data_IF_485175968865
#
_entry.id   IF_485175968865
#
_cell.length_a   1.000
_cell.length_b   1.000
_cell.length_c   1.000
_cell.angle_alpha   90.00
_cell.angle_beta   90.00
_cell.angle_gamma   90.00
#
_symmetry.space_group_name_H-M   'P 1'
#
loop_
_entity.id
_entity.type
_entity.pdbx_description
1 polymer ?
#
# COMPACT_ATOMS: atom_id res chain seq x y z
N UNK A 1 -6.50 -26.05 -21.28
CA UNK A 1 -6.05 -25.89 -20.13
C UNK A 1 -5.24 -24.75 -19.76
N UNK A 2 -3.48 -24.49 -20.49
CA UNK A 2 -3.66 -23.23 -19.81
C UNK A 2 -3.97 -21.70 -20.80
N UNK A 3 -4.68 -21.90 -21.50
CA UNK A 3 -5.62 -20.85 -22.26
C UNK A 3 -6.74 -20.31 -21.17
N UNK A 4 -7.13 -21.07 -20.47
CA UNK A 4 -7.94 -21.17 -19.44
C UNK A 4 -7.39 -20.01 -18.37
N UNK A 5 -6.50 -20.80 -17.53
CA UNK A 5 -5.56 -20.01 -16.10
C UNK A 5 -5.16 -18.56 -16.95
N UNK A 6 -4.35 -18.71 -18.73
CA UNK A 6 -3.67 -17.19 -18.76
C UNK A 6 -5.08 -16.24 -18.54
N UNK A 7 -6.17 -16.53 -19.50
CA UNK A 7 -7.23 -15.68 -19.62
C UNK A 7 -7.62 -15.70 -18.11
N UNK A 8 -7.98 -16.55 -17.29
CA UNK A 8 -8.65 -15.97 -15.54
C UNK A 8 -7.36 -15.23 -15.09
N UNK A 9 -5.45 -15.36 -15.16
CA UNK A 9 -5.16 -14.48 -14.63
C UNK A 9 -4.84 -13.05 -14.95
N UNK A 10 -5.36 -12.96 -16.60
CA UNK A 10 -5.66 -11.26 -17.38
C UNK A 10 -6.70 -10.91 -16.64
N UNK A 11 -7.59 -11.44 -16.89
CA UNK A 11 -9.07 -11.05 -16.15
C UNK A 11 -9.21 -10.68 -15.02
N UNK A 12 -8.41 -11.33 -13.74
CA UNK A 12 -8.11 -11.52 -12.30
C UNK A 12 -7.31 -10.13 -11.38
N UNK A 13 -6.52 -10.27 -12.63
CA UNK A 13 -5.50 -9.36 -12.17
C UNK A 13 -5.46 -7.56 -13.15
N UNK A 14 -6.31 -7.77 -14.62
CA UNK A 14 -5.85 -6.72 -15.28
C UNK A 14 -7.06 -6.39 -15.60
N UNK A 15 -8.24 -7.39 -16.30
CA UNK A 15 -9.78 -7.03 -16.14
C UNK A 15 -10.09 -5.97 -14.64
N UNK A 16 -9.30 -5.60 -13.44
CA UNK A 16 -10.53 -4.66 -12.68
C UNK A 16 -9.77 -3.53 -13.21
N UNK A 17 -8.70 -3.30 -13.73
CA UNK A 17 -7.94 -1.90 -13.88
C UNK A 17 -8.37 -1.87 -15.45
N UNK A 18 -9.09 -2.60 -16.24
CA UNK A 18 -8.92 -2.20 -17.48
C UNK A 18 -9.93 -2.31 -18.39
N UNK A 19 -10.65 -1.43 -19.22
CA UNK A 19 -11.80 -1.70 -20.08
C UNK A 19 -12.08 -2.54 -21.19
N UNK A 20 -12.76 -2.79 -21.47
CA UNK A 20 -13.36 -3.48 -22.42
C UNK A 20 -11.75 -4.78 -23.26
N UNK A 21 -11.31 -5.45 -22.33
CA UNK A 21 -10.29 -6.71 -22.44
C UNK A 21 -11.06 -7.73 -23.18
N UNK A 22 -10.86 -7.92 -24.07
CA UNK A 22 -11.44 -8.73 -25.12
C UNK A 22 -10.42 -10.24 -24.89
N UNK A 23 -11.02 -11.36 -24.35
CA UNK A 23 -10.92 -12.27 -23.91
C UNK A 23 -10.52 -13.16 -25.17
N UNK A 24 -11.11 -13.17 -26.33
CA UNK A 24 -11.26 -14.05 -26.96
C UNK A 24 -10.39 -13.92 -28.40
N UNK A 25 -9.74 -12.80 -28.57
CA UNK A 25 -8.48 -12.06 -28.94
C UNK A 25 -6.83 -12.84 -28.32
N UNK A 26 -7.27 -12.83 -27.24
CA UNK A 26 -6.23 -13.55 -26.29
C UNK A 26 -5.91 -15.25 -26.24
N UNK A 27 -7.23 -16.04 -26.74
CA UNK A 27 -7.01 -17.25 -27.37
C UNK A 27 -5.93 -17.65 -28.54
N UNK A 28 -6.29 -16.84 -29.54
CA UNK A 28 -5.14 -16.92 -30.54
C UNK A 28 -3.73 -16.81 -30.20
N UNK A 29 -3.33 -15.90 -29.47
CA UNK A 29 -1.79 -15.35 -28.84
C UNK A 29 -1.39 -16.53 -28.31
N UNK A 30 -2.57 -17.29 -27.52
CA UNK A 30 -1.73 -18.02 -25.81
C UNK A 30 -0.96 -19.52 -26.88
N UNK A 31 -1.35 -19.66 -28.05
CA UNK A 31 -1.03 -20.62 -29.07
C UNK A 31 0.49 -20.49 -29.08
N UNK A 32 0.92 -19.02 -29.11
CA UNK A 32 2.53 -18.94 -29.88
C UNK A 32 3.48 -18.61 -28.31
N UNK A 33 2.57 -18.50 -27.15
CA UNK A 33 3.65 -18.31 -25.55
C UNK A 33 3.41 -17.09 -25.52
N UNK A 34 2.99 -15.89 -26.33
CA UNK A 34 3.95 -14.41 -26.43
C UNK A 34 1.96 -13.87 -26.56
N UNK A 35 1.39 -12.82 -25.36
CA UNK A 35 0.41 -12.36 -25.26
C UNK A 35 0.54 -10.35 -25.69
N UNK A 36 0.32 -9.96 -26.36
CA UNK A 36 0.20 -8.81 -26.19
C UNK A 36 -0.86 -8.08 -26.45
N UNK A 37 -1.22 -7.41 -25.54
CA UNK A 37 -2.24 -6.03 -25.62
C UNK A 37 -1.95 -4.77 -25.71
N UNK A 38 -2.76 -3.66 -26.95
CA UNK A 38 -2.38 -2.17 -26.76
C UNK A 38 -3.84 -1.61 -26.72
N UNK A 39 -2.77 0.23 -26.21
CA UNK A 39 -4.09 0.95 -26.25
C UNK A 39 -4.82 0.28 -24.77
N UNK A 40 -4.91 0.27 -23.77
CA UNK A 40 -5.68 -0.40 -23.27
C UNK A 40 -6.33 0.96 -22.05
N UNK A 41 -7.56 1.68 -22.28
CA UNK A 41 -8.25 2.27 -21.34
C UNK A 41 -8.15 1.63 -19.78
N UNK A 42 -8.09 2.66 -18.87
CA UNK A 42 -8.18 2.58 -17.82
C UNK A 42 -9.54 2.77 -17.17
N UNK A 43 -10.12 1.86 -16.10
CA UNK A 43 -11.42 2.10 -15.85
C UNK A 43 -11.38 3.13 -14.84
N UNK A 44 -12.50 4.17 -14.98
CA UNK A 44 -12.84 5.13 -13.76
C UNK A 44 -12.52 4.96 -12.43
N UNK A 45 -12.93 3.85 -11.96
CA UNK A 45 -12.96 2.95 -11.00
C UNK A 45 -11.69 2.25 -10.07
N UNK A 46 -10.93 2.48 -11.10
CA UNK A 46 -9.53 1.18 -10.71
C UNK A 46 -8.73 2.16 -9.95
N UNK A 47 -8.84 2.86 -9.33
CA UNK A 47 -8.14 3.33 -7.77
C UNK A 47 -8.84 3.12 -6.58
N UNK A 48 -10.22 2.88 -6.79
CA UNK A 48 -11.43 2.77 -5.62
C UNK A 48 -11.14 2.09 -4.51
N UNK A 49 -10.73 0.57 -4.73
CA UNK A 49 -10.29 -0.18 -4.16
C UNK A 49 -8.90 0.52 -2.73
N UNK A 50 -8.40 1.42 -3.71
CA UNK A 50 -7.12 1.73 -2.25
C UNK A 50 -7.95 2.36 -1.46
N UNK A 51 -8.99 2.29 -1.57
CA UNK A 51 -9.92 3.43 -0.23
C UNK A 51 -10.07 5.07 -0.40
N UNK A 52 -8.92 5.55 -1.39
CA UNK A 52 -8.81 6.79 -1.88
C UNK A 52 -9.72 7.60 -2.65
N UNK A 53 -9.80 8.55 -2.02
CA UNK A 53 -11.22 9.94 -2.08
C UNK A 53 -10.64 10.39 -4.09
N UNK A 54 -10.44 9.46 -4.97
CA UNK A 54 -9.72 9.77 -6.08
C UNK A 54 -10.23 9.28 -7.00
N UNK A 55 -11.00 9.91 -8.52
CA UNK A 55 -11.54 9.14 -9.60
C UNK A 55 -10.30 9.03 -10.78
N UNK A 56 -10.14 8.37 -11.71
CA UNK A 56 -9.57 8.51 -12.79
C UNK A 56 -10.27 9.31 -13.98
N UNK A 57 -9.66 10.00 -14.68
CA UNK A 57 -10.40 11.08 -15.71
C UNK A 57 -9.76 10.69 -16.90
N UNK A 58 -8.75 10.73 -16.97
CA UNK A 58 -7.86 9.90 -18.27
C UNK A 58 -6.81 9.05 -17.72
N UNK A 59 -6.63 7.68 -18.46
CA UNK A 59 -5.69 6.94 -18.53
C UNK A 59 -5.41 5.71 -19.36
N UNK A 60 -4.41 4.97 -19.95
CA UNK A 60 -4.52 4.09 -20.69
C UNK A 60 -3.01 3.53 -20.11
N UNK A 61 -3.20 1.88 -20.55
CA UNK A 61 -1.79 1.56 -20.91
C UNK A 61 -1.21 1.10 -21.90
N UNK A 62 -0.38 1.56 -22.48
CA UNK A 62 0.57 1.72 -23.77
C UNK A 62 0.44 0.20 -24.62
N UNK A 63 1.27 -0.50 -23.71
CA UNK A 63 1.46 -1.91 -23.89
C UNK A 63 1.20 -2.97 -22.83
N UNK A 64 0.84 -4.27 -22.86
CA UNK A 64 1.04 -5.47 -21.93
C UNK A 64 1.33 -6.64 -22.54
N UNK A 65 2.68 -6.98 -22.21
CA UNK A 65 2.93 -8.44 -22.57
C UNK A 65 3.17 -9.21 -21.55
N UNK A 66 2.68 -10.55 -22.05
CA UNK A 66 2.59 -11.85 -21.27
C UNK A 66 3.25 -12.59 -21.19
N UNK A 67 4.52 -12.86 -21.31
CA UNK A 67 5.41 -14.65 -22.27
C UNK A 67 5.42 -15.18 -20.94
N UNK A 68 4.45 -16.60 -21.71
CA UNK A 68 4.31 -17.63 -21.01
C UNK A 68 4.87 -18.46 -21.61
N UNK A 69 6.25 -19.20 -20.79
CA UNK A 69 7.00 -19.97 -21.51
C UNK A 69 6.21 -21.67 -21.33
N UNK A 70 5.43 -21.63 -22.24
CA UNK A 70 4.81 -22.84 -22.91
C UNK A 70 5.12 -24.32 -23.07
N UNK A 71 6.75 -24.65 -23.22
CA UNK A 71 7.09 -25.48 -23.39
C UNK A 71 7.87 -25.94 -21.84
N UNK A 72 7.97 -25.16 -21.08
CA UNK A 72 8.37 -25.10 -19.79
C UNK A 72 7.94 -24.26 -18.39
N UNK A 73 6.70 -24.44 -18.78
CA UNK A 73 5.33 -23.61 -17.34
C UNK A 73 6.04 -23.89 -16.29
N UNK A 74 6.78 -25.19 -15.74
CA UNK A 74 6.98 -25.28 -14.56
C UNK A 74 8.79 -25.51 -14.17
N UNK A 75 9.77 -24.71 -14.97
CA UNK A 75 11.00 -24.40 -15.32
C UNK A 75 11.67 -22.92 -15.61
N UNK A 76 10.13 -22.47 -16.21
CA UNK A 76 10.67 -20.91 -17.02
C UNK A 76 10.06 -19.78 -16.02
N UNK A 77 10.24 -18.32 -15.60
CA UNK A 77 9.46 -17.80 -15.29
C UNK A 77 8.49 -16.77 -16.13
N UNK A 78 7.74 -16.47 -15.68
CA UNK A 78 6.66 -15.96 -16.14
C UNK A 78 6.77 -14.48 -16.61
N UNK A 79 6.89 -13.57 -17.72
CA UNK A 79 7.46 -12.01 -17.78
C UNK A 79 6.18 -11.26 -18.21
N UNK A 80 5.77 -10.44 -17.37
CA UNK A 80 4.89 -9.54 -17.42
C UNK A 80 5.52 -8.09 -17.40
N UNK A 81 5.31 -7.51 -18.75
CA UNK A 81 5.88 -6.36 -19.85
C UNK A 81 4.42 -5.41 -19.71
N UNK A 82 5.01 -4.32 -18.84
CA UNK A 82 3.83 -3.01 -19.11
C UNK A 82 4.63 -2.08 -19.35
N UNK A 83 4.08 -1.04 -20.69
CA UNK A 83 5.14 -0.07 -21.36
C UNK A 83 3.72 0.79 -21.19
N UNK A 84 4.36 2.45 -20.63
CA UNK A 84 3.66 3.72 -21.23
C UNK A 84 2.20 3.26 -20.48
N UNK A 85 2.52 3.25 -18.62
CA UNK A 85 1.49 3.23 -17.91
C UNK A 85 1.29 4.85 -17.63
N UNK A 86 -0.20 5.35 -18.21
CA UNK A 86 -0.28 6.80 -17.57
C UNK A 86 -1.49 7.21 -17.36
N UNK A 87 -1.63 7.81 -16.10
CA UNK A 87 -3.20 7.82 -15.12
C UNK A 87 -3.23 9.78 -14.73
N UNK A 88 -4.26 9.97 -14.94
CA UNK A 88 -4.74 11.06 -14.92
C UNK A 88 -5.88 11.24 -12.97
N UNK A 89 -5.55 11.24 -12.39
CA UNK A 89 -6.85 11.50 -11.36
C UNK A 89 -7.01 12.50 -10.56
N UNK A 90 -8.11 13.09 -10.27
CA UNK A 90 -8.75 13.79 -9.90
C UNK A 90 -9.34 13.93 -8.62
N UNK A 91 -9.40 14.69 -7.46
CA UNK A 91 -9.98 14.43 -6.34
C UNK A 91 -11.99 14.19 -6.87
N UNK A 92 -12.74 13.17 -6.04
CA UNK A 92 -14.02 13.14 -6.09
C UNK A 92 -14.76 14.28 -5.95
N UNK A 93 -15.46 15.01 -6.90
CA UNK A 93 -16.64 16.49 -6.41
C UNK A 93 -17.46 15.74 -5.57
N UNK A 94 -17.45 16.30 -4.50
CA UNK A 94 -18.14 15.82 -3.55
C UNK A 94 -19.57 16.93 -3.88
N UNK A 95 -19.97 17.61 -4.76
CA UNK A 95 -21.09 18.40 -5.32
C UNK A 95 -22.02 16.69 -6.22
N UNK A 96 -21.29 15.75 -6.43
CA UNK A 96 -21.75 14.61 -7.14
C UNK A 96 -22.15 13.42 -6.07
N UNK A 97 -21.84 13.55 -4.58
CA UNK A 97 -21.95 12.59 -4.04
C UNK A 97 -23.37 12.25 -3.57
N UNK A 98 -23.78 10.64 -3.78
CA UNK A 98 -24.56 10.22 -3.84
C UNK A 98 -24.29 8.76 -2.33
N UNK A 99 -25.26 9.33 -1.23
CA UNK A 99 -24.82 8.34 -0.09
C UNK A 99 -25.57 7.41 -0.41
N UNK A 100 -26.41 7.05 -1.23
CA UNK A 100 -27.57 6.03 -0.97
C UNK A 100 -26.50 4.50 -2.15
N UNK A 101 -25.02 5.17 -2.96
CA UNK A 101 -24.15 4.71 -4.29
C UNK A 101 -23.22 4.22 -3.21
N UNK A 102 -22.69 5.26 -2.72
CA UNK A 102 -21.62 4.99 -1.49
C UNK A 102 -21.43 4.12 -0.75
N UNK A 103 -22.97 4.02 0.11
CA UNK A 103 -23.55 3.11 0.92
C UNK A 103 -23.44 1.36 0.30
N UNK A 104 -23.67 1.41 -0.92
CA UNK A 104 -23.70 -0.12 -2.13
C UNK A 104 -22.36 -0.04 -2.43
N UNK A 105 -21.78 0.29 -2.52
CA UNK A 105 -19.82 -0.04 -2.78
C UNK A 105 -19.14 -0.27 -1.38
N UNK A 106 -19.36 0.42 -0.33
CA UNK A 106 -18.88 0.09 0.94
C UNK A 106 -19.11 -1.16 1.65
N UNK A 107 -20.79 -1.67 0.96
CA UNK A 107 -21.24 -3.14 1.30
C UNK A 107 -20.97 -3.84 0.56
N UNK A 108 -20.50 -3.87 -0.92
CA UNK A 108 -20.00 -4.48 -2.01
C UNK A 108 -18.61 -4.93 -1.51
N UNK A 109 -17.91 -3.49 -1.39
CA UNK A 109 -16.70 -3.87 -0.70
C UNK A 109 -16.28 -5.07 0.55
N UNK A 110 -17.66 -4.60 1.67
CA UNK A 110 -17.72 -5.85 2.60
C UNK A 110 -17.63 -6.69 2.03
N UNK A 111 -19.14 -7.48 1.06
CA UNK A 111 -19.33 -8.41 1.00
C UNK A 111 -18.08 -9.73 0.28
N UNK A 112 -17.47 -8.86 -0.70
CA UNK A 112 -16.51 -9.24 -1.45
C UNK A 112 -14.97 -10.01 -0.01
N UNK A 113 -14.97 -8.45 0.88
CA UNK A 113 -13.80 -9.48 1.93
C UNK A 113 -13.99 -10.31 2.18
N UNK A 114 -15.97 -10.35 2.86
CA UNK A 114 -16.15 -11.50 3.69
C UNK A 114 -15.94 -13.10 2.59
N UNK A 115 -16.45 -12.84 1.51
CA UNK A 115 -16.43 -13.69 0.38
C UNK A 115 -14.92 -14.30 0.30
N UNK A 116 -13.99 -13.36 0.10
CA UNK A 116 -12.26 -14.18 0.78
C UNK A 116 -11.94 -14.54 1.40
N UNK A 117 -12.43 -14.02 2.75
CA UNK A 117 -12.26 -14.73 4.05
C UNK A 117 -12.96 -16.03 3.71
N UNK A 118 -13.75 -16.02 3.75
CA UNK A 118 -14.96 -17.59 3.62
C UNK A 118 -14.06 -18.24 2.78
N UNK A 119 -13.90 -17.62 1.35
CA UNK A 119 -13.07 -18.88 0.42
C UNK A 119 -11.66 -19.34 0.79
N UNK A 120 -10.88 -18.37 1.76
CA UNK A 120 -9.48 -18.93 2.26
C UNK A 120 -9.98 -19.94 3.30
N UNK A 121 -11.03 -19.77 4.36
CA UNK A 121 -11.18 -20.61 4.95
C UNK A 121 -11.62 -22.10 4.32
N UNK A 122 -12.41 -21.81 3.44
CA UNK A 122 -12.97 -22.92 2.74
C UNK A 122 -11.84 -23.98 1.98
N UNK A 123 -10.96 -23.40 1.39
CA UNK A 123 -9.39 -23.34 0.56
C UNK A 123 -8.73 -24.77 1.90
N UNK A 124 -8.87 -23.52 3.14
CA UNK A 124 -7.67 -24.26 4.41
C UNK A 124 -8.65 -25.40 4.72
N UNK A 125 -10.15 -25.75 4.78
CA UNK A 125 -11.04 -27.01 5.70
C UNK A 125 -11.15 -27.38 4.65
N UNK A 126 -11.91 -27.57 3.45
CA UNK A 126 -12.10 -28.67 2.67
C UNK A 126 -11.37 -29.38 1.56
N UNK A 127 -10.39 -28.72 2.11
CA UNK A 127 -9.11 -29.68 1.28
C UNK A 127 -9.08 -31.21 1.74
N UNK A 128 -9.69 -32.01 2.55
CA UNK A 128 -9.89 -33.33 2.95
C UNK A 128 -10.98 -33.73 2.24
N UNK A 129 -12.08 -33.53 2.32
CA UNK A 129 -13.20 -34.04 1.44
C UNK A 129 -13.61 -33.82 0.40
N UNK A 130 -13.17 -34.52 -1.00
CA UNK A 130 -13.50 -34.42 -2.17
C UNK A 130 -14.65 -34.55 -2.70
N UNK A 131 -15.77 -33.67 -2.51
CA UNK A 131 -17.08 -33.65 -2.54
C UNK A 131 -18.14 -32.92 -3.56
N UNK A 132 -18.19 -32.89 -4.67
CA UNK A 132 -18.87 -32.51 -5.71
C UNK A 132 -18.99 -30.52 -5.98
N UNK A 133 -18.45 -29.71 -5.25
CA UNK A 133 -18.36 -28.29 -5.62
C UNK A 133 -17.19 -27.80 -6.49
N UNK A 134 -16.11 -28.73 -6.75
CA UNK A 134 -15.28 -28.04 -7.33
C UNK A 134 -15.16 -27.69 -8.74
N UNK A 135 -16.71 -27.57 -9.18
CA UNK A 135 -17.01 -27.17 -10.57
C UNK A 135 -17.44 -25.13 -10.76
N UNK A 136 -17.35 -24.98 -9.58
CA UNK A 136 -17.78 -23.43 -9.50
C UNK A 136 -16.97 -22.83 -9.53
N UNK A 137 -15.58 -22.82 -8.96
CA UNK A 137 -14.26 -21.73 -8.99
C UNK A 137 -13.23 -22.95 -9.39
N UNK A 138 -13.84 -23.47 -10.88
CA UNK A 138 -12.61 -24.29 -11.53
C UNK A 138 -11.79 -25.45 -11.09
N UNK A 139 -12.32 -26.71 -11.59
CA UNK A 139 -11.23 -27.92 -11.05
C UNK A 139 -9.91 -27.68 -11.12
N UNK A 140 -9.33 -26.71 -11.71
CA UNK A 140 -7.89 -26.43 -11.61
C UNK A 140 -7.27 -26.24 -10.48
N UNK A 141 -7.67 -25.23 -9.66
CA UNK A 141 -7.83 -24.43 -8.31
C UNK A 141 -7.21 -25.44 -7.33
N UNK A 142 -8.19 -26.54 -6.91
CA UNK A 142 -8.07 -28.13 -6.45
C UNK A 142 -6.47 -28.70 -6.74
N UNK A 143 -6.27 -28.96 -8.01
CA UNK A 143 -5.32 -29.83 -8.67
C UNK A 143 -3.71 -28.87 -8.72
N UNK A 144 -4.00 -27.57 -8.30
CA UNK A 144 -2.89 -26.49 -8.96
C UNK A 144 -2.39 -25.61 -8.16
N UNK A 145 -2.33 -26.36 -6.87
CA UNK A 145 -1.85 -25.10 -6.04
C UNK A 145 -0.43 -25.28 -5.81
N UNK A 146 0.36 -26.15 -5.63
CA UNK A 146 1.78 -26.02 -6.12
C UNK A 146 2.08 -25.47 -7.20
N UNK A 147 1.40 -25.68 -8.70
CA UNK A 147 1.87 -25.24 -10.38
C UNK A 147 1.53 -23.10 -9.85
N UNK A 148 0.46 -22.99 -9.48
CA UNK A 148 0.24 -21.51 -9.32
C UNK A 148 0.98 -21.01 -8.42
N UNK A 149 1.27 -21.61 -7.04
CA UNK A 149 2.50 -21.05 -6.01
C UNK A 149 3.14 -20.56 -6.87
N UNK A 150 4.07 -21.75 -7.74
CA UNK A 150 5.45 -21.68 -8.39
C UNK A 150 5.70 -20.39 -9.35
N UNK A 151 4.68 -20.37 -10.40
CA UNK A 151 4.13 -18.82 -11.13
C UNK A 151 3.83 -17.82 -10.28
N UNK A 152 3.24 -18.10 -9.19
CA UNK A 152 3.44 -16.64 -8.88
C UNK A 152 4.81 -16.21 -8.21
N UNK A 153 5.45 -17.09 -7.71
CA UNK A 153 6.35 -17.02 -7.10
C UNK A 153 7.70 -16.26 -8.03
N UNK A 154 7.66 -16.88 -8.96
CA UNK A 154 8.68 -16.81 -10.65
C UNK A 154 8.06 -15.58 -11.28
N UNK A 155 6.71 -14.65 -11.02
CA UNK A 155 6.00 -13.76 -11.87
C UNK A 155 7.35 -12.62 -11.54
N UNK A 156 7.90 -12.35 -13.18
CA UNK A 156 8.78 -11.39 -13.45
C UNK A 156 8.08 -10.20 -13.97
N UNK A 157 8.01 -8.78 -12.88
CA UNK A 157 7.14 -7.86 -13.80
C UNK A 157 8.45 -6.78 -14.15
N UNK A 158 8.10 -6.04 -15.17
CA UNK A 158 8.57 -4.95 -15.68
C UNK A 158 7.66 -4.03 -16.05
N UNK A 159 8.03 -2.60 -15.09
CA UNK A 159 6.96 -1.33 -15.84
C UNK A 159 8.28 -0.72 -16.54
N UNK A 160 7.77 -0.11 -17.66
CA UNK A 160 8.63 1.03 -18.21
C UNK A 160 7.91 2.13 -18.70
N UNK A 161 8.07 3.37 -18.54
CA UNK A 161 7.36 4.29 -18.83
C UNK A 161 6.19 4.92 -17.69
N UNK A 162 6.04 5.04 -16.24
CA UNK A 162 5.23 5.20 -15.56
C UNK A 162 5.26 6.79 -15.29
N UNK A 163 3.75 7.04 -15.26
CA UNK A 163 3.31 8.46 -15.09
C UNK A 163 2.08 8.67 -14.43
N UNK A 164 2.13 8.90 -12.84
CA UNK A 164 0.91 9.29 -12.27
C UNK A 164 0.39 10.68 -11.89
N UNK A 165 -0.47 10.74 -12.43
CA UNK A 165 -0.31 12.57 -11.87
C UNK A 165 -1.51 12.79 -11.24
N UNK A 166 -1.69 13.50 -10.17
CA UNK A 166 -2.99 13.63 -9.11
C UNK A 166 -2.98 15.14 -9.83
N UNK A 167 -4.32 15.70 -10.13
CA UNK A 167 -4.96 16.90 -10.36
C UNK A 167 -5.55 17.43 -9.30
N UNK A 168 -5.54 18.66 -8.73
CA UNK A 168 -6.56 19.14 -8.31
C UNK A 168 -6.46 20.42 -8.49
N UNK A 169 -8.07 21.19 -8.24
CA UNK A 169 -8.89 22.01 -8.63
C UNK A 169 -9.72 22.67 -7.98
N UNK A 170 -10.09 21.83 -6.73
CA UNK A 170 -10.91 22.14 -5.85
C UNK A 170 -11.09 22.02 -4.28
N UNK A 171 -9.58 21.25 -4.32
CA UNK A 171 -9.70 21.26 -2.53
C UNK A 171 -8.06 22.44 -2.12
N UNK A 172 -8.06 22.86 -2.74
CA UNK A 172 -6.91 23.83 -2.69
C UNK A 172 -7.03 25.37 -2.95
N UNK A 173 -6.82 26.44 -2.33
CA UNK A 173 -6.72 27.80 -2.55
C UNK A 173 -6.09 28.26 -4.22
N UNK A 174 -5.02 27.11 -4.61
CA UNK A 174 -4.43 27.67 -6.02
C UNK A 174 -4.67 25.99 -6.17
N UNK A 175 -5.26 25.83 -7.87
CA UNK A 175 -4.75 24.67 -8.12
C UNK A 175 -3.56 24.21 -8.40
N UNK A 176 -3.18 22.86 -8.18
CA UNK A 176 -2.29 22.30 -8.71
C UNK A 176 -1.86 20.84 -9.28
N UNK A 177 -0.95 20.47 -9.52
CA UNK A 177 -0.48 19.17 -10.06
C UNK A 177 0.50 18.53 -9.47
N UNK A 178 0.32 17.16 -8.51
CA UNK A 178 1.33 16.44 -7.85
C UNK A 178 1.40 15.24 -9.33
N UNK A 179 2.69 14.34 -8.90
CA UNK A 179 2.58 13.69 -10.10
C UNK A 179 3.87 12.63 -9.48
N UNK A 180 3.86 11.44 -9.29
CA UNK A 180 4.94 10.35 -9.72
C UNK A 180 5.14 9.75 -10.74
N UNK A 181 6.66 9.98 -11.23
CA UNK A 181 6.89 9.29 -12.42
C UNK A 181 8.20 8.54 -12.31
N UNK A 182 8.45 7.17 -13.20
CA UNK A 182 8.94 6.20 -13.14
C UNK A 182 9.82 5.63 -14.25
N UNK A 183 11.15 5.54 -15.28
CA UNK A 183 11.72 5.34 -15.87
C UNK A 183 11.25 3.82 -16.09
N UNK A 184 11.75 3.17 -15.23
CA UNK A 184 11.68 1.40 -14.77
C UNK A 184 11.60 1.39 -13.85
N UNK A 185 10.44 0.01 -13.26
CA UNK A 185 10.69 -0.98 -12.25
C UNK A 185 10.62 -1.97 -12.96
N UNK A 186 11.43 -2.85 -12.44
CA UNK A 186 12.02 -4.34 -12.19
C UNK A 186 11.53 -4.87 -11.14
N UNK A 187 10.90 -6.23 -11.21
CA UNK A 187 10.89 -7.43 -9.87
C UNK A 187 10.86 -8.48 -10.87
N UNK A 188 12.16 -9.09 -10.36
CA UNK A 188 12.92 -10.34 -10.69
C UNK A 188 12.80 -11.56 -9.60
N UNK A 189 12.53 -12.70 -9.84
CA UNK A 189 13.34 -13.84 -8.56
C UNK A 189 14.50 -13.70 -9.09
N UNK A 190 14.77 -14.18 -8.55
CA UNK A 190 16.14 -14.53 -7.79
C UNK A 190 16.96 -15.82 -6.98
N UNK A 191 17.95 -15.94 -7.25
CA UNK A 191 18.73 -17.52 -6.38
C UNK A 191 19.32 -16.77 -4.68
N UNK A 192 19.91 -17.34 -3.67
CA UNK A 192 20.15 -16.87 -2.16
C UNK A 192 21.21 -15.72 -2.51
N UNK A 193 21.99 -16.41 -4.03
CA UNK A 193 23.34 -15.30 -4.55
C UNK A 193 22.85 -13.91 -5.38
N UNK A 194 21.72 -13.65 -4.99
CA UNK A 194 21.35 -12.57 -5.96
C UNK A 194 21.42 -12.90 -7.39
N UNK A 195 21.05 -13.60 -8.07
CA UNK A 195 21.70 -14.04 -9.53
C UNK A 195 20.13 -14.29 -10.24
N UNK A 196 19.75 -13.58 -11.31
CA UNK A 196 18.44 -13.59 -11.78
C UNK A 196 18.37 -15.02 -12.86
N UNK A 197 16.88 -14.96 -12.47
CA UNK A 197 16.81 -16.17 -12.91
C UNK A 197 15.35 -17.43 -12.63
N UNK A 198 15.18 -18.53 -12.94
CA UNK A 198 13.87 -19.04 -11.77
C UNK A 198 14.60 -19.91 -11.13
N UNK A 199 13.96 -19.84 -10.02
CA UNK A 199 13.76 -21.05 -8.83
C UNK A 199 13.00 -21.42 -8.02
N UNK A 200 13.02 -23.20 -8.00
CA UNK A 200 12.36 -24.12 -7.96
C UNK A 200 12.03 -23.74 -6.40
N UNK A 201 10.74 -23.59 -6.07
CA UNK A 201 10.00 -24.04 -4.41
C UNK A 201 10.40 -24.92 -3.80
N UNK A 202 11.26 -25.74 -4.30
CA UNK A 202 12.22 -27.05 -3.97
C UNK A 202 13.19 -26.93 -3.05
N UNK A 203 13.75 -25.22 -3.01
CA UNK A 203 15.16 -24.62 -2.63
C UNK A 203 15.18 -25.27 -0.92
N UNK A 204 16.35 -26.01 -0.35
CA UNK A 204 16.03 -26.11 0.79
C UNK A 204 16.00 -25.65 1.33
N UNK A 205 16.19 -24.08 1.27
CA UNK A 205 16.59 -22.32 2.57
C UNK A 205 15.07 -22.56 2.75
N UNK A 206 14.04 -23.32 2.19
CA UNK A 206 12.35 -22.46 2.26
C UNK A 206 12.17 -21.25 2.51
N UNK A 207 13.27 -20.24 1.55
CA UNK A 207 13.39 -18.84 1.45
C UNK A 207 12.78 -18.53 -0.11
N UNK A 208 12.44 -17.59 -0.01
CA UNK A 208 12.48 -16.53 -1.36
C UNK A 208 12.96 -15.59 -1.37
N UNK A 209 13.52 -15.32 -2.56
CA UNK A 209 14.18 -14.32 -2.60
C UNK A 209 13.80 -13.23 -4.34
N UNK A 210 13.27 -11.86 -4.07
CA UNK A 210 13.07 -10.59 -5.19
C UNK A 210 13.94 -9.98 -5.03
N UNK A 211 14.77 -9.38 -6.42
CA UNK A 211 15.63 -8.38 -6.83
C UNK A 211 14.07 -7.27 -7.40
N UNK A 212 14.55 -5.85 -6.87
CA UNK A 212 13.77 -5.08 -7.32
C UNK A 212 14.50 -3.78 -7.88
N UNK A 213 14.33 -3.55 -8.99
CA UNK A 213 15.31 -2.23 -9.38
C UNK A 213 14.45 -0.93 -10.02
N UNK A 214 14.63 -0.17 -9.58
CA UNK A 214 13.97 1.28 -9.43
C UNK A 214 14.43 2.20 -10.32
N UNK A 215 14.49 2.65 -11.50
CA UNK A 215 15.55 3.49 -12.32
C UNK A 215 14.53 5.16 -12.49
N UNK A 216 15.05 5.88 -11.98
CA UNK A 216 14.49 7.21 -12.30
C UNK A 216 13.05 7.68 -11.85
N UNK A 217 13.28 7.44 -10.57
CA UNK A 217 11.70 8.27 -9.75
C UNK A 217 11.64 9.63 -9.37
N UNK A 218 11.16 9.75 -9.88
CA UNK A 218 10.97 11.23 -9.10
C UNK A 218 8.86 11.89 -8.92
N UNK A 219 9.05 12.49 -8.13
CA UNK A 219 8.40 13.35 -7.74
C UNK A 219 8.00 14.64 -7.60
N UNK A 220 7.20 15.38 -8.32
CA UNK A 220 6.98 16.48 -8.53
C UNK A 220 5.53 17.18 -7.99
N UNK A 221 5.31 18.55 -7.37
CA UNK A 221 4.50 19.46 -7.38
C UNK A 221 4.33 20.54 -8.41
N UNK A 222 3.47 20.73 -9.24
CA UNK A 222 3.36 21.88 -10.13
C UNK A 222 2.17 22.95 -9.53
N UNK A 223 2.40 23.94 -10.39
CA UNK A 223 1.64 25.26 -10.58
C UNK A 223 0.38 24.27 -11.73
N UNK A 224 -1.15 24.29 -11.14
CA UNK A 224 -1.80 24.18 -12.52
C UNK A 224 -2.56 25.27 -13.07
N UNK A 225 -2.36 26.03 -14.01
CA UNK A 225 -3.49 26.59 -14.48
C UNK A 225 -4.68 26.32 -15.24
N UNK A 226 -5.62 26.37 -14.71
CA UNK A 226 -6.88 26.01 -15.05
C UNK A 226 -7.53 27.14 -15.92
N UNK A 227 -8.38 26.03 -17.39
CA UNK A 227 -7.91 24.64 -17.64
C UNK A 227 -7.24 24.48 -18.56
N UNK A 228 -6.33 25.46 -19.38
CA UNK A 228 -5.22 24.78 -20.34
C UNK A 228 -4.04 23.92 -19.29
N UNK A 229 -3.82 24.08 -18.25
CA UNK A 229 -2.89 22.94 -17.79
C UNK A 229 -3.60 21.86 -17.11
N UNK A 230 -4.92 21.47 -17.56
CA UNK A 230 -5.37 20.03 -16.88
C UNK A 230 -5.36 19.21 -18.15
N UNK A 231 -4.93 17.62 -17.72
CA UNK A 231 -5.01 16.75 -18.47
C UNK A 231 -6.32 16.04 -18.61
N UNK A 232 -6.96 16.16 -17.77
CA UNK A 232 -8.30 15.11 -17.51
C UNK A 232 -9.23 15.61 -19.10
N UNK A 233 -8.53 15.97 -19.72
CA UNK A 233 -9.72 16.33 -21.05
C UNK A 233 -8.77 15.89 -22.49
N UNK A 234 -7.77 15.12 -22.29
CA UNK A 234 -6.72 15.27 -23.45
C UNK A 234 -7.28 13.91 -23.66
N UNK A 235 -7.01 14.07 -25.18
CA UNK A 235 -6.99 12.58 -25.65
C UNK A 235 -5.87 11.62 -25.43
N UNK A 236 -5.82 10.49 -25.72
CA UNK A 236 -4.91 9.33 -25.81
C UNK A 236 -4.02 10.08 -26.12
N UNK A 237 -3.59 10.11 -27.20
CA UNK A 237 -2.25 10.81 -28.13
C UNK A 237 -1.76 12.14 -27.73
N UNK A 238 -2.60 12.89 -27.07
CA UNK A 238 -1.89 14.00 -26.40
C UNK A 238 -1.72 13.88 -24.95
N UNK A 239 -2.18 13.19 -24.23
CA UNK A 239 -2.03 12.46 -22.92
C UNK A 239 -0.78 11.62 -23.56
N UNK A 240 -0.38 11.14 -23.90
CA UNK A 240 0.95 10.48 -24.02
C UNK A 240 2.06 11.49 -24.61
N UNK A 241 1.91 12.53 -25.88
CA UNK A 241 2.91 13.59 -25.51
C UNK A 241 3.57 14.36 -24.65
N UNK A 242 2.12 14.86 -23.52
CA UNK A 242 2.51 15.46 -22.26
C UNK A 242 3.04 14.68 -21.83
N UNK A 243 2.54 13.35 -21.15
CA UNK A 243 3.11 12.69 -20.19
C UNK A 243 4.25 12.03 -20.74
N UNK A 244 5.16 12.12 -21.39
CA UNK A 244 6.49 11.37 -22.19
C UNK A 244 7.15 12.53 -22.08
N UNK A 245 6.70 13.82 -22.17
CA UNK A 245 8.11 14.64 -21.86
C UNK A 245 8.44 15.62 -20.72
N UNK A 246 7.85 14.57 -19.16
CA UNK A 246 7.97 14.49 -18.26
C UNK A 246 9.45 15.15 -17.83
N UNK A 247 10.01 14.33 -18.14
CA UNK A 247 11.57 14.23 -18.23
C UNK A 247 12.46 15.35 -19.01
N UNK A 248 11.54 15.84 -19.85
CA UNK A 248 12.60 16.61 -20.61
C UNK A 248 12.01 18.13 -19.95
N UNK A 249 10.45 18.31 -19.12
CA UNK A 249 10.26 19.24 -19.04
C UNK A 249 10.53 19.93 -17.80
N UNK A 250 9.81 21.32 -17.09
CA UNK A 250 10.62 22.02 -16.34
C UNK A 250 9.63 21.96 -14.89
N UNK A 251 9.43 20.55 -13.90
CA UNK A 251 8.92 20.27 -13.07
C UNK A 251 9.71 20.57 -12.05
N UNK A 252 8.38 21.45 -10.91
CA UNK A 252 8.89 21.73 -9.50
C UNK A 252 8.84 20.44 -8.98
N UNK A 253 10.14 19.40 -9.07
CA UNK A 253 10.48 18.12 -8.53
C UNK A 253 10.92 18.64 -6.50
N UNK A 254 9.43 17.57 -5.68
CA UNK A 254 10.14 17.14 -4.52
C UNK A 254 10.81 16.39 -4.88
N UNK A 255 10.91 15.17 -5.10
CA UNK A 255 12.29 14.20 -5.36
C UNK A 255 12.50 14.37 -6.88
N UNK A 256 13.96 14.66 -6.83
CA UNK A 256 14.48 14.38 -8.39
C UNK A 256 14.71 12.64 -8.92
N UNK A 257 14.74 12.70 -9.85
CA UNK A 257 14.88 11.65 -10.29
C UNK A 257 15.95 10.57 -9.68
N UNK A 258 15.76 9.67 -9.03
CA UNK A 258 16.30 8.78 -7.99
C UNK A 258 16.44 7.32 -8.73
N UNK A 259 17.78 6.14 -8.66
CA UNK A 259 17.59 4.70 -8.51
C UNK A 259 17.71 4.10 -7.25
N UNK A 260 17.00 3.27 -6.99
CA UNK A 260 17.20 2.47 -6.12
C UNK A 260 17.21 0.77 -6.73
N UNK A 261 17.78 0.16 -5.66
CA UNK A 261 17.57 -1.15 -5.62
C UNK A 261 17.00 -2.01 -4.54
N UNK A 262 16.59 -3.08 -4.43
CA UNK A 262 16.06 -3.58 -2.81
C UNK A 262 16.17 -5.26 -3.43
N UNK A 263 16.39 -5.98 -2.58
CA UNK A 263 17.05 -6.98 -1.90
C UNK A 263 16.17 -7.67 -1.48
N UNK A 264 14.75 -8.13 -1.62
CA UNK A 264 14.17 -8.59 -0.69
C UNK A 264 14.01 -10.29 -0.36
N UNK A 265 14.19 -10.83 0.32
CA UNK A 265 14.22 -12.11 0.93
C UNK A 265 13.04 -12.59 1.61
N UNK A 266 12.06 -13.65 1.67
CA UNK A 266 11.35 -13.94 2.35
C UNK A 266 11.14 -15.14 2.95
N UNK A 267 10.99 -15.31 3.73
CA UNK A 267 10.53 -17.01 4.65
C UNK A 267 9.24 -17.41 4.29
N UNK A 268 9.57 -18.87 3.25
CA UNK A 268 8.43 -19.44 2.92
C UNK A 268 7.66 -20.07 4.19
N UNK A 269 8.38 -20.65 5.19
CA UNK A 269 7.96 -21.92 6.52
C UNK A 269 6.15 -21.38 6.93
N UNK A 270 5.19 -21.89 7.19
CA UNK A 270 3.86 -22.05 7.08
C UNK A 270 3.67 -21.77 8.42
N UNK A 271 4.88 -22.23 9.06
CA UNK A 271 4.62 -22.37 10.59
C UNK A 271 4.89 -20.89 11.25
N UNK A 272 4.40 -20.25 12.56
CA UNK A 272 5.01 -19.44 13.23
C UNK A 272 6.60 -19.26 13.73
N UNK A 273 7.38 -18.11 12.97
CA UNK A 273 8.67 -18.40 13.24
C UNK A 273 9.09 -17.85 14.61
N UNK A 274 10.26 -19.10 14.77
CA UNK A 274 10.70 -19.29 15.87
C UNK A 274 11.88 -19.16 16.53
N UNK A 275 12.26 -18.20 15.43
CA UNK A 275 13.71 -17.57 15.11
C UNK A 275 13.68 -15.93 15.35
N UNK A 276 14.23 -14.89 16.31
CA UNK A 276 14.25 -13.64 15.89
C UNK A 276 15.26 -12.71 15.32
N UNK A 277 16.51 -13.78 14.32
CA UNK A 277 17.10 -13.60 13.50
C UNK A 277 17.04 -13.71 12.14
N UNK A 278 15.55 -14.55 12.16
CA UNK A 278 15.07 -14.49 10.45
C UNK A 278 13.47 -14.22 10.69
N UNK A 279 13.98 -12.95 10.20
CA UNK A 279 12.78 -12.27 9.69
C UNK A 279 11.47 -12.94 8.77
N UNK A 280 10.33 -13.05 9.33
CA UNK A 280 9.21 -13.22 7.84
C UNK A 280 9.90 -12.57 6.28
N UNK A 281 9.97 -11.50 6.26
CA UNK A 281 10.73 -10.66 5.10
C UNK A 281 11.61 -10.29 5.60
N UNK A 282 12.90 -9.68 4.96
CA UNK A 282 13.95 -8.56 4.95
C UNK A 282 14.09 -8.24 3.66
N UNK A 283 13.90 -6.87 3.99
CA UNK A 283 14.71 -5.81 2.42
C UNK A 283 15.86 -5.07 2.80
N UNK A 284 16.88 -5.45 1.87
CA UNK A 284 18.16 -4.50 1.97
C UNK A 284 17.87 -3.48 0.61
N UNK A 285 17.56 -2.33 1.08
CA UNK A 285 17.57 -0.98 0.06
C UNK A 285 19.06 -0.62 -0.17
N UNK A 286 19.59 -0.36 -1.35
CA UNK A 286 20.22 0.83 -1.86
C UNK A 286 20.00 1.84 -2.41
N UNK A 287 19.80 2.73 -2.08
CA UNK A 287 19.85 3.49 -2.77
C UNK A 287 20.65 4.75 -3.23
N UNK A 288 20.66 5.00 -4.73
CA UNK A 288 21.19 6.51 -5.20
C UNK A 288 21.00 7.75 -4.29
N UNK A 289 21.69 8.79 -4.39
CA UNK A 289 21.71 10.14 -3.80
C UNK A 289 20.01 10.69 -3.68
N UNK A 290 19.24 11.17 -2.82
CA UNK A 290 18.29 11.33 -2.79
C UNK A 290 17.97 12.70 -2.51
N UNK A 291 17.97 13.60 -3.70
CA UNK A 291 17.43 15.35 -3.38
C UNK A 291 16.63 15.37 -3.08
N UNK A 292 15.97 15.72 -2.31
CA UNK A 292 14.78 16.63 -1.44
C UNK A 292 14.57 18.22 -1.62
N UNK A 293 13.71 18.23 -2.75
CA UNK A 293 13.83 19.94 -2.98
C UNK A 293 12.36 20.45 -2.82
N UNK A 294 12.21 21.31 -1.76
CA UNK A 294 11.08 21.88 -1.51
C UNK A 294 10.93 23.25 -1.87
N UNK A 295 10.30 23.67 -3.06
CA UNK A 295 10.55 25.21 -2.71
C UNK A 295 9.55 26.02 -2.18
N UNK A 296 9.59 27.54 -1.91
CA UNK A 296 8.44 27.88 -0.70
C UNK A 296 7.29 28.28 -1.15
N UNK A 297 7.01 27.86 -2.24
CA UNK A 297 5.66 27.74 -2.68
C UNK A 297 4.54 26.57 -2.56
N UNK A 298 5.86 25.07 -2.32
CA UNK A 298 5.25 24.10 -2.13
C UNK A 298 4.93 24.32 -0.19
N UNK A 299 5.93 24.64 0.18
CA UNK A 299 6.14 24.70 1.30
C UNK A 299 4.35 25.49 1.87
N UNK A 300 4.35 26.86 1.63
CA UNK A 300 3.34 26.93 1.82
C UNK A 300 2.09 26.85 1.32
N UNK A 301 1.76 26.05 0.34
CA UNK A 301 0.47 25.59 -0.51
C UNK A 301 0.34 24.31 0.08
N UNK A 302 1.65 23.66 0.80
CA UNK A 302 1.28 22.54 2.30
C UNK A 302 -0.04 22.12 3.14
N UNK A 303 -0.78 21.86 3.20
CA UNK A 303 -1.97 22.30 4.36
C UNK A 303 -1.52 22.60 5.60
N UNK A 304 -1.13 23.45 6.24
CA UNK A 304 -1.00 23.89 7.33
C UNK A 304 -1.67 23.88 8.59
N UNK A 305 -1.25 23.44 9.86
CA UNK A 305 -2.87 23.32 10.92
C UNK A 305 -2.09 24.75 11.15
N UNK A 306 -3.50 25.50 10.95
CA UNK A 306 -4.23 26.92 11.76
C UNK A 306 -3.60 26.36 13.11
N UNK A 307 -3.47 28.04 13.54
CA UNK A 307 -3.74 27.80 15.35
C UNK A 307 -5.18 27.77 15.54
N UNK A 308 -6.06 27.70 15.45
CA UNK A 308 -7.59 27.29 14.94
C UNK A 308 -7.84 25.88 15.02
N UNK A 309 -7.43 24.89 13.91
CA UNK A 309 -7.26 23.62 14.11
C UNK A 309 -6.22 23.02 15.16
N UNK A 310 -5.35 23.61 15.65
CA UNK A 310 -4.12 23.22 16.98
C UNK A 310 -4.90 23.32 17.88
N UNK A 311 -5.56 23.92 18.07
CA UNK A 311 -6.54 24.29 19.41
C UNK A 311 -7.86 23.57 19.34
N UNK A 312 -8.50 23.31 18.13
CA UNK A 312 -9.57 22.64 18.28
C UNK A 312 -8.75 20.83 18.70
N UNK A 313 -7.95 20.45 18.15
CA UNK A 313 -6.59 19.26 18.28
C UNK A 313 -6.60 18.70 19.45
N UNK A 314 -5.91 19.84 20.31
CA UNK A 314 -5.84 20.40 21.53
C UNK A 314 -6.71 19.71 22.21
N UNK A 315 -8.35 20.72 21.90
CA UNK A 315 -9.32 20.15 23.12
C UNK A 315 -10.00 18.63 22.99
N UNK A 316 -9.66 18.57 21.56
CA UNK A 316 -10.33 16.90 21.61
C UNK A 316 -9.05 15.55 22.13
N UNK A 317 -7.78 16.13 22.05
CA UNK A 317 -6.56 15.08 22.82
C UNK A 317 -7.11 15.61 24.45
N UNK A 318 -6.89 16.64 24.73
CA UNK A 318 -7.47 16.86 26.25
C UNK A 318 -8.64 16.36 26.83
N UNK A 319 -9.69 16.38 25.57
CA UNK A 319 -11.27 15.53 26.49
C UNK A 319 -11.12 14.10 25.95
N UNK A 320 -10.33 13.63 25.15
CA UNK A 320 -9.86 12.11 25.01
C UNK A 320 -9.53 11.46 26.22
N UNK A 321 -7.85 11.87 26.50
CA UNK A 321 -7.13 11.83 27.99
C UNK A 321 -8.22 11.80 28.95
N UNK A 322 -9.07 12.83 29.31
CA UNK A 322 -10.11 13.02 30.47
C UNK A 322 -10.98 11.67 30.39
N UNK A 323 -11.50 11.25 29.19
CA UNK A 323 -11.88 10.70 29.25
C UNK A 323 -11.74 8.92 29.61
N UNK A 324 -10.07 8.83 29.17
CA UNK A 324 -10.16 7.59 29.43
C UNK A 324 -9.35 7.20 30.80
N UNK A 325 -8.84 8.95 31.04
CA UNK A 325 -8.74 8.97 32.93
C UNK A 325 -9.91 8.46 33.63
N UNK A 326 -10.92 8.53 33.12
CA UNK A 326 -12.22 8.39 34.00
C UNK A 326 -12.50 6.72 34.07
N UNK A 327 -12.44 6.13 32.91
CA UNK A 327 -12.27 4.81 32.49
C UNK A 327 -11.18 4.04 33.40
N UNK A 328 -10.13 4.72 33.54
CA UNK A 328 -8.85 3.72 34.22
C UNK A 328 -8.68 3.91 35.74
N UNK A 329 -9.59 5.14 36.54
CA UNK A 329 -9.88 5.15 37.26
C UNK A 329 -10.56 4.77 38.08
N UNK A 330 -12.12 4.79 37.77
CA UNK A 330 -13.01 3.90 37.87
C UNK A 330 -13.73 3.34 36.84
N UNK A 331 -13.30 1.63 36.55
CA UNK A 331 -13.90 0.74 35.86
C UNK A 331 -15.19 0.71 35.56
N UNK A 332 -15.78 0.65 36.68
CA UNK A 332 -17.29 0.41 37.12
C UNK A 332 -18.35 1.93 36.43
N UNK A 333 -17.42 2.82 36.40
CA UNK A 333 -17.54 4.46 35.54
C UNK A 333 -18.19 4.13 34.26
N UNK A 334 -19.76 4.42 34.10
CA UNK A 334 -20.10 4.61 32.89
C UNK A 334 -19.93 6.19 32.24
N UNK A 335 -19.14 6.16 30.99
CA UNK A 335 -18.94 7.50 30.93
C UNK A 335 -20.16 7.67 29.59
N UNK A 336 -20.54 9.21 30.00
CA UNK A 336 -21.90 9.79 29.53
C UNK A 336 -21.48 9.10 28.21
N UNK A 337 -23.15 9.50 26.98
CA UNK A 337 -23.45 8.79 25.98
C UNK A 337 -22.21 9.70 25.16
N UNK A 338 -22.54 11.60 25.04
CA UNK A 338 -21.30 11.65 24.49
C UNK A 338 -20.02 12.18 24.26
N UNK A 339 -19.80 11.81 25.70
CA UNK A 339 -18.40 11.99 25.81
C UNK A 339 -17.67 10.67 25.44
N UNK A 340 -18.23 9.47 25.63
CA UNK A 340 -18.22 8.18 24.73
C UNK A 340 -18.22 8.49 23.03
N UNK A 341 -19.02 8.94 22.94
CA UNK A 341 -19.42 9.08 21.47
C UNK A 341 -18.05 9.93 20.46
N UNK A 342 -17.77 10.74 21.58
CA UNK A 342 -16.74 11.59 21.13
C UNK A 342 -15.29 10.84 21.16
N UNK A 343 -15.30 10.02 22.50
CA UNK A 343 -13.79 9.59 22.57
C UNK A 343 -13.75 8.20 21.57
N UNK A 344 -14.88 7.65 20.98
CA UNK A 344 -14.87 6.74 20.39
C UNK A 344 -13.91 7.00 18.88
N UNK A 345 -15.18 8.19 18.30
CA UNK A 345 -14.74 9.35 17.49
C UNK A 345 -13.35 9.28 17.23
N UNK A 346 -12.64 10.40 18.48
CA UNK A 346 -11.10 10.66 18.26
C UNK A 346 -10.17 8.75 18.40
N UNK A 347 -10.33 7.85 18.81
CA UNK A 347 -10.20 6.34 18.58
C UNK A 347 -10.20 6.03 17.06
N UNK A 348 -11.43 6.32 16.56
CA UNK A 348 -11.35 5.92 14.95
C UNK A 348 -10.59 6.63 14.08
N UNK A 349 -10.47 8.26 14.24
CA UNK A 349 -9.71 9.17 13.73
C UNK A 349 -8.17 9.53 14.01
N UNK A 350 -7.61 8.99 14.82
CA UNK A 350 -6.20 8.83 15.73
C UNK A 350 -5.22 7.30 15.45
N UNK A 351 -4.12 7.66 14.61
CA UNK A 351 -3.36 6.58 14.58
C UNK A 351 -3.20 6.04 15.63
N UNK A 352 -2.76 4.65 15.55
CA UNK A 352 -2.32 3.59 17.24
C UNK A 352 -1.41 3.99 17.94
N UNK A 353 -0.33 4.88 17.28
CA UNK A 353 0.88 5.09 17.95
C UNK A 353 0.69 6.33 19.00
N UNK A 354 -0.70 7.21 18.17
CA UNK A 354 -0.51 8.68 18.93
C UNK A 354 -1.56 8.25 19.99
N UNK A 355 -2.55 7.55 20.00
CA UNK A 355 -3.25 7.33 21.24
C UNK A 355 -2.90 5.99 22.14
N UNK A 356 -1.59 5.08 21.49
CA UNK A 356 -0.54 4.29 22.70
C UNK A 356 0.09 5.72 23.49
N UNK A 357 0.46 6.68 23.29
CA UNK A 357 1.22 7.94 23.77
C UNK A 357 0.22 8.34 24.92
N UNK A 358 -0.70 8.76 23.70
CA UNK A 358 -1.86 9.55 24.89
C UNK A 358 -2.76 8.87 26.11
N UNK A 359 -2.60 6.79 25.72
CA UNK A 359 -3.17 6.11 27.22
C UNK A 359 -2.28 6.30 28.20
N UNK A 360 -0.75 6.09 27.56
CA UNK A 360 0.03 6.43 28.40
C UNK A 360 0.27 7.69 29.84
N UNK A 361 -0.02 8.82 28.62
CA UNK A 361 0.26 9.84 29.82
C UNK A 361 -1.28 9.60 30.65
N UNK A 362 -3.08 8.73 29.93
CA UNK A 362 -3.79 8.99 31.05
C UNK A 362 -3.30 8.07 32.40
N UNK A 363 -2.84 6.97 31.93
CA UNK A 363 -2.44 5.75 33.07
C UNK A 363 -1.15 6.27 33.95
N UNK A 364 -0.47 7.24 33.55
CA UNK A 364 0.44 7.53 34.39
C UNK A 364 0.08 8.80 35.71
N UNK A 365 -1.49 9.35 35.22
CA UNK A 365 -2.47 9.79 35.77
C UNK A 365 -3.40 9.41 36.85
N UNK A 366 -3.23 8.28 36.85
CA UNK A 366 -4.27 7.00 37.62
C UNK A 366 -3.30 6.88 38.92
N UNK A 367 -4.35 7.45 40.20
CA UNK A 367 -3.44 7.62 41.73
C UNK A 367 -3.39 6.51 41.73
N UNK A 368 -2.45 5.91 42.13
CA UNK A 368 -1.85 4.70 42.90
C UNK A 368 -2.41 4.14 44.41
N UNK A 369 -3.60 3.34 44.92
CA UNK A 369 -3.87 3.21 45.81
C UNK A 369 -2.89 2.58 46.69
N UNK A 370 -2.02 3.36 47.54
CA UNK A 370 -1.34 3.11 49.15
C UNK A 370 -2.37 1.67 49.19
N UNK A 371 -1.63 0.86 50.07
CA UNK A 371 -2.74 -0.49 50.68
C UNK A 371 -2.65 -0.30 51.79
N UNK A 372 -3.73 0.16 51.91
CA UNK A 372 -3.95 0.67 54.12
C UNK A 372 -3.49 -0.98 54.62
N UNK A 373 -2.53 -0.83 55.49
CA UNK A 373 -1.70 -2.06 56.24
C UNK A 373 -3.19 -2.33 57.65
N UNK A 374 -3.92 -3.24 57.10
CA UNK A 374 -4.73 -4.15 58.01
C UNK A 374 -4.35 -5.78 58.55
N UNK A 375 -3.96 -6.00 59.32
CA UNK A 375 -3.36 -7.64 59.85
C UNK A 375 -4.32 -8.33 59.77
N UNK A 376 -4.29 -9.55 59.29
CA UNK A 376 -4.82 -10.66 59.42
C UNK A 376 -6.48 -11.13 58.73
N UNK A 377 -6.66 -11.58 57.75
CA UNK A 377 -7.53 -12.54 57.06
C UNK A 377 -6.63 -12.92 55.90
N UNK A 378 -6.67 -14.37 55.93
CA UNK A 378 -6.27 -14.65 54.58
C UNK A 378 -7.18 -14.80 53.15
N UNK A 379 -6.83 -14.01 52.53
CA UNK A 379 -7.52 -12.89 51.88
C UNK A 379 -7.06 -14.28 50.36
N UNK A 380 -8.01 -14.84 50.12
CA UNK A 380 -7.66 -14.92 48.57
C UNK A 380 -6.68 -14.32 47.81
N UNK A 381 -5.56 -14.65 47.24
CA UNK A 381 -4.57 -14.16 46.56
C UNK A 381 -5.15 -13.79 45.18
N UNK A 382 -6.21 -12.91 45.06
CA UNK A 382 -6.80 -12.32 43.93
C UNK A 382 -5.64 -11.74 43.39
N UNK A 383 -4.65 -12.24 42.67
CA UNK A 383 -3.94 -11.33 41.22
C UNK A 383 -4.62 -10.23 41.12
N UNK A 384 -4.18 -9.18 41.00
CA UNK A 384 -4.44 -7.71 41.43
C UNK A 384 -5.31 -7.84 39.86
N UNK A 385 -6.46 -6.86 39.95
CA UNK A 385 -7.76 -7.05 39.27
C UNK A 385 -7.13 -6.16 37.73
N UNK A 386 -5.94 -5.55 37.70
CA UNK A 386 -4.86 -5.07 36.61
C UNK A 386 -4.71 -6.37 35.66
N UNK A 387 -4.26 -7.26 36.40
CA UNK A 387 -4.01 -8.56 35.59
C UNK A 387 -5.34 -9.00 35.13
N UNK A 388 -6.39 -8.84 35.69
CA UNK A 388 -7.74 -9.97 35.36
C UNK A 388 -8.19 -8.54 34.29
N UNK A 389 -8.21 -7.39 33.84
CA UNK A 389 -8.63 -6.44 33.12
C UNK A 389 -7.77 -5.80 32.30
N UNK A 390 -6.54 -6.41 32.08
CA UNK A 390 -5.78 -6.82 30.80
C UNK A 390 -4.61 -7.90 30.61
N UNK A 391 -5.70 -9.39 30.63
CA UNK A 391 -4.94 -10.32 30.50
C UNK A 391 -4.48 -10.33 28.94
N UNK A 392 -5.60 -9.97 28.08
CA UNK A 392 -5.05 -9.86 26.77
C UNK A 392 -4.89 -8.59 25.79
N UNK A 393 -4.67 -7.43 26.73
CA UNK A 393 -4.50 -6.05 26.59
C UNK A 393 -2.78 -6.21 25.33
N UNK A 394 -2.05 -7.26 25.40
CA UNK A 394 -0.61 -7.72 24.66
C UNK A 394 -1.08 -8.28 23.79
N UNK A 395 -2.11 -8.52 23.75
CA UNK A 395 -2.57 -9.35 22.24
C UNK A 395 -3.08 -8.49 20.86
N UNK A 396 -2.58 -7.30 21.09
CA UNK A 396 -2.51 -6.44 19.78
C UNK A 396 -1.16 -6.49 19.26
N UNK A 397 -1.72 -7.25 18.10
CA UNK A 397 -0.47 -7.62 16.94
C UNK A 397 0.04 -9.19 17.51
N UNK A 398 -0.28 -10.03 17.17
CA UNK A 398 0.15 -10.68 16.37
C UNK A 398 0.92 -9.92 15.83
N UNK A 399 2.74 -10.50 16.17
CA UNK A 399 3.67 -10.37 14.92
C UNK A 399 3.44 -9.63 13.59
N UNK A 400 3.47 -8.49 13.82
CA UNK A 400 3.71 -8.20 12.16
C UNK A 400 4.91 -8.67 11.98
N UNK A 401 5.15 -9.40 11.01
CA UNK A 401 6.64 -9.89 11.32
C UNK A 401 7.73 -8.94 11.12
N UNK A 402 8.78 -8.69 12.24
CA UNK A 402 9.65 -8.06 12.32
C UNK A 402 10.41 -7.52 10.87
N UNK A 403 9.89 -6.42 10.57
CA UNK A 403 10.34 -5.88 9.17
C UNK A 403 11.76 -5.18 9.78
N UNK A 404 12.71 -5.94 8.85
CA UNK A 404 13.94 -5.47 9.16
C UNK A 404 14.71 -4.37 7.88
N UNK A 405 14.46 -3.06 7.54
CA UNK A 405 15.26 -2.45 6.85
C UNK A 405 16.74 -2.16 7.19
N UNK A 406 17.59 -2.65 6.34
CA UNK A 406 19.02 -2.20 6.66
C UNK A 406 19.33 -1.62 5.26
N UNK A 407 19.39 0.12 5.71
CA UNK A 407 19.82 1.04 4.68
C UNK A 407 21.53 1.07 4.87
N UNK A 408 21.99 0.44 3.83
CA UNK A 408 23.55 0.36 3.54
C UNK A 408 23.68 1.25 2.47
N UNK A 409 24.35 2.83 2.81
CA UNK A 409 24.90 3.75 2.07
C UNK A 409 23.12 4.50 0.94
N UNK A 410 23.67 5.38 1.04
CA UNK A 410 22.47 6.53 0.54
C UNK A 410 22.92 8.13 0.88
N UNK A 411 22.86 9.20 0.44
CA UNK A 411 22.68 10.52 1.70
C UNK A 411 21.64 11.02 0.81
N UNK A 412 20.80 11.82 2.05
CA UNK A 412 19.25 12.54 1.64
C UNK A 412 19.74 13.99 1.86
N UNK A 413 19.56 14.89 0.88
CA UNK A 413 20.17 15.84 0.50
C UNK A 413 18.72 17.17 0.88
N UNK A 414 18.70 17.76 2.25
CA UNK A 414 17.73 18.49 2.03
C UNK A 414 17.84 19.78 1.21
N UNK A 415 17.27 20.26 0.59
CA UNK A 415 17.30 21.62 0.11
C UNK A 415 16.69 22.41 -0.19
N UNK A 416 16.13 23.70 0.62
CA UNK A 416 15.34 24.54 0.66
C UNK A 416 15.89 25.82 -0.21
N UNK A 417 15.26 26.25 -1.69
CA UNK A 417 15.53 27.43 -2.84
C UNK A 417 14.77 28.78 -1.84
N UNK A 418 15.27 29.13 -1.38
CA UNK A 418 15.68 30.70 -1.26
C UNK A 418 15.78 31.41 -2.29
N UNK A 419 15.40 32.49 -2.50
CA UNK A 419 15.29 33.69 -3.57
C UNK A 419 17.14 33.97 -3.61
N UNK A 420 17.36 34.21 -4.73
CA UNK A 420 18.98 34.52 -4.59
C UNK A 420 20.02 35.08 -3.58
N UNK A 421 20.50 34.31 -2.70
CA UNK A 421 21.51 34.79 -2.18
C UNK A 421 22.24 33.67 -1.00
N UNK A 422 20.83 33.22 -0.43
CA UNK A 422 21.19 31.67 0.71
C UNK A 422 21.19 30.30 0.45
N UNK A 423 21.26 29.54 -0.62
CA UNK A 423 20.96 28.16 -0.52
C UNK A 423 21.26 27.08 0.94
N UNK A 424 20.82 27.28 1.82
CA UNK A 424 21.56 26.21 3.04
C UNK A 424 20.71 25.08 2.79
N UNK A 425 21.87 23.90 1.86
CA UNK A 425 21.71 22.71 1.85
C UNK A 425 21.55 21.90 3.05
N UNK A 426 21.30 21.03 4.09
CA UNK A 426 21.55 20.05 4.97
C UNK A 426 21.63 18.56 4.43
N UNK A 427 22.81 18.08 4.31
CA UNK A 427 23.20 16.84 3.97
C UNK A 427 23.05 15.82 4.89
N UNK A 428 22.08 14.53 5.29
CA UNK A 428 21.74 13.84 5.61
C UNK A 428 22.67 12.35 5.25
N UNK A 429 23.94 11.81 5.60
CA UNK A 429 24.45 10.87 5.56
C UNK A 429 23.97 9.84 6.36
N UNK A 430 23.58 8.57 5.70
CA UNK A 430 22.80 7.52 6.70
C UNK A 430 24.50 6.31 6.51
N UNK A 431 25.01 6.03 7.27
CA UNK A 431 26.33 5.20 8.21
C UNK A 431 25.67 4.26 8.31
N UNK A 432 25.53 3.03 8.13
CA UNK A 432 25.37 1.85 8.48
C UNK A 432 26.01 1.74 10.16
#
# INVERSE_FOLDING_TARGET
MLEGLVAWVLNNYLGKYVENLNTDQLSVALLSGKVELENLPLKKDALRHLGLPVEIKAGFIGKVQLQVPVRQIRSAPWLIAIEKLYLVATPINLDEWDCSVEASIAHERKTALLDALEAQWRAEHEAADAGYYATSYSSWLSYGTGLLANIVENLQLKLNDVHIRYEDAITGAMPFACGLTAESLCAESCDSEWRRGFTLLSDPDGCSFKLLELHNLAVYWDPMPVPAGMFASCTISELTSRMSETWRGSHSFLVRPASARARVRRERTEQPLRSRARPRMAAHLTLDTVALCLTSRQYNEAPKPTWESCVVRARQTREYVAACLVTLSNPAATLPADRKAAKDEFEWRMPLHLLKALREVAMRKVPKSTPVSTPDTPASSGRSMLVHWFPQWLGWDTVFGKFEFILNKGSLNLCMEGGAEEAGGMELQFSA
#
